data_IF_183556335371
#
_entry.id   IF_183556335371
#
_cell.length_a   1.000
_cell.length_b   1.000
_cell.length_c   1.000
_cell.angle_alpha   90.00
_cell.angle_beta   90.00
_cell.angle_gamma   90.00
#
_symmetry.space_group_name_H-M   'P 1'
#
loop_
_entity.id
_entity.type
_entity.pdbx_description
1 polymer ?
#
# COMPACT_ATOMS: atom_id res chain seq x y z
N UNK A 1 -3.21 22.89 -14.38
CA UNK A 1 -2.26 22.35 -14.47
C UNK A 1 -2.45 22.33 -16.46
N UNK A 2 -1.41 22.53 -17.41
CA UNK A 2 -1.58 22.64 -18.76
C UNK A 2 -2.07 21.08 -19.01
N UNK A 3 -2.81 21.16 -20.32
CA UNK A 3 -3.41 19.96 -21.14
C UNK A 3 -2.41 19.52 -21.53
N UNK A 4 -1.72 18.86 -21.07
CA UNK A 4 -0.53 18.28 -22.10
C UNK A 4 -0.95 17.22 -23.27
N UNK A 5 -2.30 17.17 -23.27
CA UNK A 5 -2.82 16.19 -24.54
C UNK A 5 -4.08 16.51 -25.27
N UNK A 6 -3.90 18.61 -24.64
CA UNK A 6 -4.46 19.07 -26.02
C UNK A 6 -6.05 18.95 -26.29
N UNK A 7 -6.91 18.41 -24.80
CA UNK A 7 -8.00 17.91 -25.35
C UNK A 7 -9.13 19.24 -24.77
N UNK A 8 -8.52 20.04 -23.70
CA UNK A 8 -9.26 21.21 -23.80
C UNK A 8 -10.37 22.11 -24.35
N UNK A 9 -11.49 22.11 -24.55
CA UNK A 9 -11.69 23.32 -25.45
C UNK A 9 -12.64 21.96 -26.28
N UNK A 10 -11.86 20.78 -27.17
CA UNK A 10 -12.40 19.53 -27.76
C UNK A 10 -14.17 19.39 -27.63
N UNK A 11 -14.64 18.77 -28.28
CA UNK A 11 -15.96 18.31 -28.66
C UNK A 11 -15.97 16.74 -28.84
N UNK A 12 -16.44 15.82 -27.55
CA UNK A 12 -16.16 14.81 -27.80
C UNK A 12 -17.65 14.08 -27.84
N UNK A 13 -18.36 13.67 -28.92
CA UNK A 13 -19.55 13.66 -29.12
C UNK A 13 -20.65 14.94 -28.79
N UNK A 14 -21.40 14.81 -28.19
CA UNK A 14 -22.02 15.98 -27.44
C UNK A 14 -21.88 16.85 -26.05
N UNK A 15 -20.91 16.74 -26.30
CA UNK A 15 -20.12 17.20 -25.00
C UNK A 15 -18.46 17.84 -25.31
N UNK A 16 -18.21 18.88 -24.35
CA UNK A 16 -17.09 19.97 -24.98
C UNK A 16 -16.25 19.71 -23.77
N UNK A 17 -15.24 19.13 -24.14
CA UNK A 17 -13.83 19.36 -22.50
C UNK A 17 -13.55 20.22 -21.95
N UNK A 18 -13.79 20.47 -20.55
CA UNK A 18 -13.81 22.45 -20.13
C UNK A 18 -12.69 22.01 -19.41
N UNK A 19 -12.29 20.99 -18.22
CA UNK A 19 -10.78 20.93 -17.32
C UNK A 19 -10.78 19.52 -17.65
N UNK A 20 -9.18 19.72 -17.35
CA UNK A 20 -8.83 17.92 -16.86
C UNK A 20 -9.18 17.81 -15.12
N UNK A 21 -9.57 17.14 -14.72
CA UNK A 21 -9.83 16.19 -13.52
C UNK A 21 -8.60 16.11 -13.51
N UNK A 22 -7.74 15.09 -13.77
CA UNK A 22 -6.21 14.34 -13.15
C UNK A 22 -5.91 13.50 -14.48
N UNK A 23 -4.59 13.15 -14.31
CA UNK A 23 -3.58 12.33 -15.09
C UNK A 23 -3.22 11.14 -14.36
N UNK A 24 -3.24 10.12 -14.98
CA UNK A 24 -2.11 9.42 -14.73
C UNK A 24 -1.51 8.66 -15.89
N UNK A 25 -0.65 7.05 -15.76
CA UNK A 25 -0.65 5.97 -16.39
C UNK A 25 -1.00 5.52 -17.65
N UNK A 26 -1.91 5.54 -17.53
CA UNK A 26 -3.52 4.60 -18.36
C UNK A 26 -3.92 5.70 -19.29
N UNK A 27 -4.23 7.52 -18.76
CA UNK A 27 -5.22 8.63 -19.56
C UNK A 27 -5.11 9.31 -18.51
N UNK A 28 -5.94 10.37 -19.33
CA UNK A 28 -6.21 11.47 -18.00
C UNK A 28 -7.87 11.63 -18.59
N UNK A 29 -8.44 12.24 -17.25
CA UNK A 29 -9.66 12.28 -16.93
C UNK A 29 -10.24 13.76 -16.75
N UNK A 30 -11.25 13.64 -17.83
CA UNK A 30 -11.67 15.35 -17.71
C UNK A 30 -13.26 15.46 -17.38
N UNK A 31 -13.25 16.72 -17.16
CA UNK A 31 -14.79 17.33 -17.03
C UNK A 31 -15.07 17.74 -18.30
N UNK A 32 -16.18 17.35 -18.86
CA UNK A 32 -17.04 17.83 -20.02
C UNK A 32 -18.23 18.35 -19.89
N UNK A 33 -18.72 19.04 -20.52
CA UNK A 33 -20.42 19.53 -20.55
C UNK A 33 -21.15 19.02 -21.43
N UNK A 34 -22.11 18.96 -21.75
CA UNK A 34 -22.98 19.50 -22.53
C UNK A 34 -23.36 20.14 -23.54
N UNK A 35 -23.18 20.47 -24.96
CA UNK A 35 -23.07 21.75 -25.03
C UNK A 35 -24.62 21.89 -25.74
N UNK A 36 -25.31 21.58 -25.42
CA UNK A 36 -27.14 21.97 -25.26
C UNK A 36 -27.35 21.91 -23.67
N UNK A 37 -27.33 21.01 -23.51
CA UNK A 37 -27.72 20.55 -22.15
C UNK A 37 -26.53 21.12 -20.87
N UNK A 38 -27.01 22.41 -20.94
CA UNK A 38 -25.19 22.86 -19.63
C UNK A 38 -25.24 22.72 -18.68
N UNK A 39 -26.27 22.26 -17.65
CA UNK A 39 -25.94 21.93 -16.61
C UNK A 39 -25.93 20.08 -16.54
N UNK A 40 -25.60 19.72 -17.63
CA UNK A 40 -25.16 18.35 -17.74
C UNK A 40 -23.75 17.74 -17.48
N UNK A 41 -23.47 17.55 -16.73
CA UNK A 41 -21.72 17.30 -16.33
C UNK A 41 -21.52 16.13 -16.98
N UNK A 42 -20.57 15.41 -17.55
CA UNK A 42 -19.81 13.70 -17.71
C UNK A 42 -18.64 13.86 -16.83
N UNK A 43 -17.72 12.54 -16.67
CA UNK A 43 -16.41 12.27 -16.84
C UNK A 43 -16.00 11.66 -17.79
N UNK A 44 -15.03 12.55 -18.98
CA UNK A 44 -14.30 11.59 -19.77
C UNK A 44 -13.26 11.48 -19.67
N UNK A 45 -12.97 10.10 -19.58
CA UNK A 45 -11.11 9.27 -19.55
C UNK A 45 -10.98 8.80 -20.86
N UNK A 46 -9.60 9.77 -21.16
CA UNK A 46 -9.18 9.13 -22.41
C UNK A 46 -7.89 8.59 -22.09
N UNK A 47 -7.66 7.22 -23.00
CA UNK A 47 -6.77 6.17 -22.41
C UNK A 47 -5.31 6.83 -23.40
N UNK A 48 -4.40 6.86 -22.91
CA UNK A 48 -2.96 7.16 -23.40
C UNK A 48 -2.45 5.90 -24.32
N UNK A 49 -3.41 4.81 -25.00
CA UNK A 49 -2.79 4.03 -25.61
C UNK A 49 -3.75 4.31 -27.44
N UNK A 50 -2.85 4.39 -28.65
CA UNK A 50 -2.88 4.62 -29.76
C UNK A 50 -3.42 3.12 -30.56
N UNK A 51 -4.55 3.01 -30.66
CA UNK A 51 -5.16 1.47 -31.27
C UNK A 51 -5.36 1.80 -32.61
N UNK A 52 -4.09 1.52 -33.39
CA UNK A 52 -3.99 1.55 -35.04
C UNK A 52 -4.86 0.54 -35.67
N UNK A 53 -5.22 -0.78 -35.18
CA UNK A 53 -5.62 -1.78 -35.92
C UNK A 53 -7.47 -1.76 -35.48
N UNK A 54 -7.95 -2.24 -36.30
CA UNK A 54 -9.40 -2.50 -36.51
C UNK A 54 -9.84 -3.56 -35.67
N UNK A 55 -8.90 -4.25 -35.39
CA UNK A 55 -9.09 -5.81 -34.04
C UNK A 55 -8.99 -5.35 -32.78
N UNK A 56 -8.19 -4.25 -32.18
CA UNK A 56 -7.72 -3.42 -30.93
C UNK A 56 -8.78 -2.66 -30.63
N UNK A 57 -9.14 -2.20 -32.07
CA UNK A 57 -10.39 -1.18 -31.86
C UNK A 57 -11.78 -2.15 -31.15
N UNK A 58 -11.84 -3.16 -31.98
CA UNK A 58 -13.09 -4.12 -32.18
C UNK A 58 -13.19 -4.52 -30.48
N UNK A 59 -11.86 -5.13 -30.12
CA UNK A 59 -11.62 -5.69 -28.64
C UNK A 59 -11.82 -4.97 -27.74
N UNK A 60 -11.66 -3.37 -27.41
CA UNK A 60 -11.63 -2.62 -26.86
C UNK A 60 -13.22 -2.29 -26.69
N UNK A 61 -14.19 -2.04 -27.48
CA UNK A 61 -15.30 -1.90 -27.86
C UNK A 61 -16.39 -3.41 -27.14
N UNK A 62 -15.72 -3.91 -27.59
CA UNK A 62 -16.45 -5.19 -26.86
C UNK A 62 -16.28 -5.66 -25.21
N UNK A 63 -15.17 -5.27 -24.74
CA UNK A 63 -14.51 -5.34 -23.43
C UNK A 63 -15.82 -3.61 -22.82
N UNK A 64 -15.29 -2.61 -23.44
CA UNK A 64 -16.51 -2.22 -22.79
C UNK A 64 -17.90 -2.09 -22.75
N UNK A 65 -18.43 -2.82 -24.26
CA UNK A 65 -19.71 -3.17 -23.57
C UNK A 65 -19.66 -3.88 -22.36
N UNK A 66 -19.21 -4.75 -21.78
CA UNK A 66 -19.08 -5.79 -20.41
C UNK A 66 -19.50 -5.15 -19.44
N UNK A 67 -18.81 -3.61 -19.46
CA UNK A 67 -18.13 -2.95 -18.26
C UNK A 67 -19.86 -1.93 -18.04
N UNK A 68 -20.35 -1.78 -19.72
CA UNK A 68 -21.69 -0.86 -19.97
C UNK A 68 -23.01 -1.50 -18.94
N UNK A 69 -22.88 -3.07 -18.95
CA UNK A 69 -24.10 -4.09 -18.04
C UNK A 69 -23.90 -3.90 -16.90
N UNK A 70 -22.80 -3.19 -16.14
CA UNK A 70 -22.51 -3.13 -15.01
C UNK A 70 -23.83 -1.87 -14.42
N UNK A 71 -24.80 -2.22 -14.10
CA UNK A 71 -25.98 -1.24 -13.44
C UNK A 71 -26.23 -1.30 -12.08
N UNK A 72 -25.70 -0.59 -11.32
CA UNK A 72 -25.69 -0.78 -10.11
C UNK A 72 -25.86 1.11 -9.34
N UNK A 73 -26.49 0.71 -8.03
CA UNK A 73 -26.24 2.40 -7.58
C UNK A 73 -25.06 2.67 -7.56
N UNK A 74 -23.91 1.60 -6.41
CA UNK A 74 -23.04 1.80 -6.42
C UNK A 74 -21.59 1.72 -7.17
N UNK A 75 -22.02 1.69 -8.55
CA UNK A 75 -21.23 1.82 -9.68
C UNK A 75 -21.09 2.86 -10.25
N UNK A 76 -19.78 3.34 -10.75
CA UNK A 76 -20.53 4.62 -11.82
C UNK A 76 -20.83 4.23 -12.93
N UNK A 77 -21.47 4.61 -13.25
CA UNK A 77 -22.31 4.51 -14.72
C UNK A 77 -21.75 4.70 -15.73
N UNK A 78 -21.05 4.03 -16.94
CA UNK A 78 -21.03 4.49 -18.29
C UNK A 78 -22.13 5.22 -18.97
N UNK A 79 -21.71 5.91 -19.61
CA UNK A 79 -22.72 6.68 -20.62
C UNK A 79 -22.36 6.41 -22.03
N UNK A 80 -20.98 6.82 -22.47
CA UNK A 80 -21.17 5.95 -23.69
C UNK A 80 -19.42 5.83 -23.94
N UNK A 81 -18.97 4.95 -24.56
CA UNK A 81 -17.63 4.80 -25.32
C UNK A 81 -17.28 4.77 -26.79
N UNK A 82 -16.13 5.11 -27.17
CA UNK A 82 -15.84 5.82 -28.19
C UNK A 82 -14.29 6.18 -28.47
N UNK A 83 -14.10 6.51 -29.39
CA UNK A 83 -12.99 7.13 -30.09
C UNK A 83 -12.41 8.57 -30.54
N UNK A 84 -11.69 9.02 -29.75
CA UNK A 84 -11.62 10.63 -30.04
C UNK A 84 -10.16 10.91 -31.00
N UNK A 85 -10.27 11.27 -31.96
CA UNK A 85 -8.63 11.56 -32.75
C UNK A 85 -8.00 10.39 -32.57
N UNK A 86 -8.16 8.99 -32.77
CA UNK A 86 -7.73 7.29 -32.51
C UNK A 86 -7.06 7.32 -31.19
N UNK A 87 -7.58 7.88 -30.12
CA UNK A 87 -6.99 7.46 -28.68
C UNK A 87 -8.58 7.14 -28.45
N UNK A 88 -9.01 5.81 -27.47
CA UNK A 88 -10.15 5.37 -26.86
C UNK A 88 -10.57 6.19 -25.83
N UNK A 89 -11.82 6.24 -25.48
CA UNK A 89 -12.55 7.29 -24.18
C UNK A 89 -13.95 6.03 -23.73
N UNK A 90 -13.58 6.56 -22.86
CA UNK A 90 -15.05 5.77 -21.90
C UNK A 90 -15.40 7.16 -20.95
N UNK A 91 -16.75 7.43 -21.04
CA UNK A 91 -17.89 8.24 -20.63
C UNK A 91 -18.52 8.26 -19.56
N UNK A 92 -18.64 8.40 -18.14
CA UNK A 92 -18.90 8.17 -17.37
C UNK A 92 -19.86 8.99 -16.54
N UNK A 93 -20.63 9.15 -15.67
CA UNK A 93 -20.98 10.04 -14.98
C UNK A 93 -20.07 11.25 -13.85
N UNK A 94 -20.74 12.12 -14.05
CA UNK A 94 -19.39 13.34 -13.25
C UNK A 94 -20.03 12.93 -11.29
N UNK A 95 -18.97 12.33 -10.94
CA UNK A 95 -19.44 12.28 -9.17
C UNK A 95 -18.53 13.76 -8.64
N UNK A 96 -19.31 14.34 -7.89
CA UNK A 96 -19.19 16.02 -8.10
C UNK A 96 -18.41 16.21 -6.76
N UNK A 97 -18.56 15.02 -5.66
CA UNK A 97 -17.53 15.58 -4.39
C UNK A 97 -16.51 14.37 -4.57
N UNK A 98 -15.93 14.53 -5.81
CA UNK A 98 -14.10 13.94 -5.70
C UNK A 98 -13.89 12.33 -5.00
N UNK A 99 -12.57 12.18 -4.78
CA UNK A 99 -12.70 10.76 -4.72
C UNK A 99 -12.39 10.35 -2.90
N UNK A 100 -12.33 8.75 -2.62
CA UNK A 100 -12.32 8.58 -1.03
C UNK A 100 -10.83 9.26 -0.59
N UNK A 101 -9.85 9.36 -1.79
CA UNK A 101 -8.53 9.20 -1.58
C UNK A 101 -8.27 10.99 -1.03
N UNK A 102 -9.05 11.82 -2.23
CA UNK A 102 -9.38 13.40 -1.54
C UNK A 102 -9.86 13.38 -0.32
N UNK A 103 -10.70 12.95 -0.09
CA UNK A 103 -10.87 13.04 1.65
C UNK A 103 -10.41 12.95 2.59
N UNK A 104 -9.46 11.49 2.38
CA UNK A 104 -8.42 11.20 3.45
C UNK A 104 -7.50 11.79 3.34
N UNK A 105 -7.15 13.17 2.72
CA UNK A 105 -5.69 13.86 1.94
C UNK A 105 -5.83 15.32 3.25
N UNK A 106 -7.25 15.54 4.01
CA UNK A 106 -7.49 16.68 4.39
C UNK A 106 -7.15 16.68 6.07
N UNK A 107 -6.26 17.40 6.61
CA UNK A 107 -5.63 17.14 7.67
C UNK A 107 -5.48 16.07 8.82
N UNK A 108 -3.93 15.88 8.76
CA UNK A 108 -3.76 14.81 9.87
C UNK A 108 -4.30 14.12 10.58
N UNK A 109 -4.12 12.94 10.98
CA UNK A 109 -4.85 12.05 10.27
C UNK A 109 -6.73 11.93 10.63
N UNK A 110 -7.05 12.26 9.53
CA UNK A 110 -8.63 12.52 9.42
C UNK A 110 -8.94 10.92 9.52
N UNK A 111 -9.38 10.14 10.93
CA UNK A 111 -10.46 8.98 10.66
C UNK A 111 -11.39 9.36 10.66
N UNK A 112 -12.08 8.76 10.00
CA UNK A 112 -13.45 8.09 9.61
C UNK A 112 -13.93 7.97 10.72
N UNK A 113 -15.31 8.48 11.29
CA UNK A 113 -16.14 7.84 12.28
C UNK A 113 -16.80 6.30 11.84
N UNK A 114 -16.60 5.32 12.93
CA UNK A 114 -17.18 3.88 12.10
C UNK A 114 -18.09 3.64 11.34
N UNK A 115 -19.08 4.87 11.79
CA UNK A 115 -20.87 4.86 10.77
C UNK A 115 -20.42 5.06 9.27
N UNK A 116 -19.40 6.48 9.38
CA UNK A 116 -18.98 6.40 7.77
C UNK A 116 -18.30 5.94 7.47
N UNK A 117 -17.45 4.94 7.95
CA UNK A 117 -16.48 3.98 7.09
C UNK A 117 -17.14 2.99 6.61
N UNK A 118 -18.03 2.44 7.71
CA UNK A 118 -19.00 1.19 7.91
C UNK A 118 -19.77 1.50 6.82
N UNK A 119 -20.59 3.09 6.41
CA UNK A 119 -21.49 2.95 5.56
C UNK A 119 -20.66 3.07 3.59
N UNK A 120 -19.60 3.39 3.58
CA UNK A 120 -18.77 3.13 2.09
C UNK A 120 -17.75 2.15 2.06
N UNK A 121 -18.24 1.19 3.30
CA UNK A 121 -17.49 -0.24 2.82
C UNK A 121 -18.63 -1.06 2.56
N UNK A 122 -19.67 -0.78 3.13
CA UNK A 122 -20.83 -1.40 2.72
C UNK A 122 -21.63 -1.35 1.48
N UNK A 123 -21.47 0.35 0.80
CA UNK A 123 -21.67 0.80 -0.95
C UNK A 123 -20.88 -0.30 -1.62
N UNK A 124 -19.82 -0.16 -0.98
CA UNK A 124 -18.60 -0.67 -2.25
C UNK A 124 -18.30 -2.27 -1.90
N UNK A 125 -18.48 -2.45 -1.06
CA UNK A 125 -19.16 -3.90 -1.09
C UNK A 125 -20.16 -4.40 -1.60
N UNK A 126 -21.09 -3.93 -1.36
CA UNK A 126 -22.51 -4.50 -2.46
C UNK A 126 -21.93 -4.25 -4.24
N UNK A 127 -21.42 -2.92 -4.33
CA UNK A 127 -20.90 -2.95 -5.85
C UNK A 127 -19.88 -3.91 -5.76
N UNK A 128 -18.77 -4.48 -5.44
CA UNK A 128 -18.35 -5.31 -5.51
C UNK A 128 -18.74 -6.83 -6.01
N UNK A 129 -19.62 -7.31 -4.84
CA UNK A 129 -20.44 -8.58 -4.75
C UNK A 129 -21.64 -8.41 -6.07
N UNK A 130 -21.78 -7.46 -6.81
CA UNK A 130 -22.69 -7.62 -7.92
C UNK A 130 -22.03 -7.67 -9.09
N UNK A 131 -21.17 -7.08 -8.88
CA UNK A 131 -19.64 -7.09 -10.53
C UNK A 131 -19.60 -8.61 -9.89
N UNK A 132 -18.77 -9.40 -9.06
CA UNK A 132 -18.32 -10.56 -9.17
C UNK A 132 -19.44 -11.66 -9.26
N UNK A 133 -20.51 -11.41 -9.06
CA UNK A 133 -21.81 -12.51 -9.38
C UNK A 133 -22.37 -12.18 -11.14
N UNK A 134 -21.30 -11.55 -11.92
CA UNK A 134 -21.81 -11.31 -13.08
C UNK A 134 -19.58 -11.78 -13.57
N UNK A 135 -19.40 -12.13 -12.81
CA UNK A 135 -17.98 -12.91 -13.12
C UNK A 135 -16.66 -11.89 -13.65
N UNK A 136 -16.82 -10.16 -13.27
CA UNK A 136 -16.22 -9.18 -13.14
C UNK A 136 -15.36 -9.08 -11.73
N UNK A 137 -13.94 -8.69 -12.10
CA UNK A 137 -13.25 -8.57 -11.33
C UNK A 137 -12.79 -7.28 -11.51
N UNK A 138 -12.78 -6.76 -10.13
CA UNK A 138 -12.13 -4.83 -10.21
C UNK A 138 -10.79 -4.74 -10.72
N UNK A 139 -9.55 -5.54 -9.94
CA UNK A 139 -8.38 -5.78 -9.98
C UNK A 139 -7.26 -4.26 -9.86
N UNK A 140 -7.96 -3.63 -9.60
CA UNK A 140 -7.09 -1.90 -8.98
C UNK A 140 -8.30 -1.38 -8.05
N UNK A 141 -8.93 -1.95 -7.07
CA UNK A 141 -9.45 -1.63 -5.99
C UNK A 141 -8.87 -0.64 -5.15
N UNK A 142 -9.01 0.55 -4.96
CA UNK A 142 -8.00 1.52 -4.04
C UNK A 142 -9.01 2.84 -3.80
N UNK A 143 -8.73 3.83 -2.70
CA UNK A 143 -9.48 5.05 -2.68
C UNK A 143 -9.75 6.21 -3.77
N UNK A 144 -9.00 6.22 -4.41
CA UNK A 144 -8.44 7.14 -5.64
C UNK A 144 -10.01 6.73 -6.66
N UNK A 145 -10.15 4.94 -7.09
CA UNK A 145 -11.30 4.59 -7.61
C UNK A 145 -12.65 4.40 -7.12
N UNK A 146 -12.88 5.15 -5.64
CA UNK A 146 -14.27 4.96 -4.75
C UNK A 146 -14.85 6.83 -4.90
N UNK A 147 -15.21 6.92 -5.72
CA UNK A 147 -15.74 8.27 -5.70
C UNK A 147 -17.03 8.75 -5.25
N UNK A 148 -17.52 9.59 -5.19
CA UNK A 148 -18.51 10.16 -4.68
C UNK A 148 -19.24 11.04 -5.44
N UNK A 149 -21.01 11.17 -4.98
CA UNK A 149 -21.75 11.72 -5.97
C UNK A 149 -22.33 12.83 -5.14
N UNK A 150 -23.25 13.69 -6.25
CA UNK A 150 -23.59 14.62 -5.13
C UNK A 150 -24.27 14.63 -3.62
N UNK A 151 -25.34 13.49 -3.69
CA UNK A 151 -25.67 12.97 -2.61
C UNK A 151 -24.64 12.49 -1.77
N UNK A 152 -23.33 12.18 -1.82
CA UNK A 152 -22.73 11.62 -0.72
C UNK A 152 -22.66 10.19 -0.65
N UNK A 153 -23.03 9.19 -1.79
CA UNK A 153 -23.11 7.70 -1.76
C UNK A 153 -21.74 7.73 -2.80
N UNK A 154 -21.38 6.65 -1.98
CA UNK A 154 -19.86 6.17 -2.31
C UNK A 154 -20.44 5.06 -4.14
N UNK A 155 -19.45 5.52 -5.22
CA UNK A 155 -19.34 5.00 -6.23
C UNK A 155 -18.42 4.10 -6.50
N UNK A 156 -18.35 2.93 -7.15
CA UNK A 156 -16.82 2.23 -7.45
C UNK A 156 -16.51 2.26 -8.96
N UNK A 157 -15.71 2.95 -9.38
CA UNK A 157 -15.49 3.07 -10.51
C UNK A 157 -13.89 2.78 -11.10
N UNK A 158 -13.52 2.61 -12.29
CA UNK A 158 -12.48 2.03 -13.04
C UNK A 158 -12.39 0.49 -13.22
N UNK A 159 -13.86 0.08 -13.15
CA UNK A 159 -13.19 -1.57 -13.57
C UNK A 159 -12.69 -1.96 -14.51
N UNK A 160 -11.60 -2.82 -14.41
CA UNK A 160 -10.59 -3.46 -15.09
C UNK A 160 -10.10 -3.07 -16.49
N UNK A 161 -10.25 -1.17 -16.58
CA UNK A 161 -9.60 -0.48 -17.59
C UNK A 161 -7.53 -0.97 -18.25
N UNK A 162 -7.21 -1.40 -17.25
CA UNK A 162 -5.87 -1.90 -17.51
C UNK A 162 -5.95 -3.30 -18.15
N UNK A 163 -6.98 -4.07 -17.65
CA UNK A 163 -7.02 -5.09 -18.78
C UNK A 163 -7.30 -5.04 -20.38
N UNK A 164 -8.14 -3.95 -20.60
CA UNK A 164 -8.62 -3.55 -21.65
C UNK A 164 -7.73 -3.30 -22.81
N UNK A 165 -6.58 -2.55 -21.87
CA UNK A 165 -5.26 -2.00 -22.43
C UNK A 165 -4.25 -3.48 -22.91
N UNK A 166 -4.26 -4.16 -21.88
CA UNK A 166 -3.13 -5.27 -22.18
C UNK A 166 -3.65 -6.08 -23.18
N UNK A 167 -4.96 -6.27 -23.50
CA UNK A 167 -5.41 -7.76 -24.51
C UNK A 167 -4.98 -6.34 -25.61
N UNK A 168 -5.40 -5.76 -26.20
CA UNK A 168 -5.86 -4.84 -27.19
C UNK A 168 -4.37 -4.66 -27.61
N UNK A 169 -2.85 -4.66 -27.16
CA UNK A 169 -1.99 -4.37 -27.73
C UNK A 169 -0.32 -4.55 -27.57
N UNK A 170 -0.47 -4.39 -25.93
CA UNK A 170 1.22 -4.50 -25.50
C UNK A 170 1.80 -6.18 -24.97
N UNK A 171 2.49 -6.55 -25.94
CA UNK A 171 2.88 -7.29 -25.97
C UNK A 171 4.20 -7.31 -24.90
N UNK A 172 4.23 -6.31 -23.95
CA UNK A 172 6.09 -6.58 -23.91
C UNK A 172 5.99 -5.18 -22.15
N UNK A 173 4.85 -5.26 -21.86
CA UNK A 173 4.31 -4.19 -20.65
C UNK A 173 4.03 -5.73 -19.46
N UNK A 174 5.03 -6.33 -19.13
CA UNK A 174 4.37 -6.90 -18.21
C UNK A 174 3.54 -6.06 -16.91
N UNK A 175 2.39 -5.63 -16.98
CA UNK A 175 2.02 -4.48 -16.04
C UNK A 175 1.15 -5.66 -15.09
N UNK A 176 2.26 -5.61 -13.98
CA UNK A 176 1.46 -6.62 -12.96
C UNK A 176 0.68 -5.26 -12.41
N UNK A 177 -0.88 -5.03 -12.82
CA UNK A 177 -1.47 -4.35 -12.77
C UNK A 177 -2.62 -4.26 -11.08
N UNK A 178 -2.52 -2.73 -10.98
CA UNK A 178 -3.01 -3.02 -9.37
C UNK A 178 -2.17 -1.86 -8.68
N UNK A 179 -2.70 -1.09 -7.56
CA UNK A 179 -2.02 -0.02 -6.89
C UNK A 179 -1.50 -0.89 -5.80
N UNK A 180 0.05 -1.04 -5.61
CA UNK A 180 0.96 -1.76 -4.61
C UNK A 180 0.16 -1.74 -3.62
N UNK A 181 0.06 -0.44 -2.54
CA UNK A 181 -0.35 -0.90 -1.13
C UNK A 181 -1.95 -1.15 -0.41
N UNK A 182 -2.33 -2.10 -1.46
CA UNK A 182 -3.91 -2.46 -2.02
C UNK A 182 -4.01 -3.88 -2.29
N UNK A 183 -2.65 -4.07 -3.28
CA UNK A 183 -2.72 -5.35 -3.98
C UNK A 183 -2.49 -6.83 -2.93
N UNK A 184 -3.67 -7.82 -3.12
CA UNK A 184 -3.52 -8.83 -2.75
C UNK A 184 -2.16 -9.64 -3.08
N UNK A 185 -1.71 -10.54 -2.36
CA UNK A 185 -0.53 -11.03 -2.09
C UNK A 185 0.02 -12.16 -3.45
N UNK A 186 -1.17 -12.54 -4.16
CA UNK A 186 -1.60 -13.56 -5.06
C UNK A 186 -1.55 -12.21 -7.00
N UNK A 187 -1.68 -10.73 -6.63
CA UNK A 187 -1.47 -10.21 -7.81
C UNK A 187 -0.25 -9.82 -8.00
N UNK A 188 1.19 -10.03 -6.70
CA UNK A 188 2.14 -9.82 -7.22
C UNK A 188 2.78 -10.96 -7.67
N UNK A 189 2.01 -12.27 -7.77
CA UNK A 189 2.72 -13.18 -8.49
C UNK A 189 1.31 -13.45 -9.68
N UNK A 190 0.95 -12.36 -10.28
CA UNK A 190 0.41 -12.13 -11.99
C UNK A 190 -0.77 -13.13 -11.70
N UNK A 191 -1.40 -13.40 -10.40
CA UNK A 191 -2.71 -14.04 -10.46
C UNK A 191 -3.59 -13.15 -9.90
N UNK A 192 -4.91 -13.05 -10.55
CA UNK A 192 -6.14 -12.14 -10.43
C UNK A 192 -7.44 -13.16 -9.68
N UNK A 193 -8.47 -12.80 -8.90
CA UNK A 193 -9.40 -13.56 -8.39
C UNK A 193 -10.50 -12.24 -8.00
N UNK A 194 -11.91 -12.91 -7.25
CA UNK A 194 -13.02 -12.30 -6.53
C UNK A 194 -12.20 -11.81 -5.40
N UNK A 195 -11.62 -12.69 -4.54
CA UNK A 195 -10.68 -12.62 -3.20
C UNK A 195 -9.72 -11.97 -3.14
N UNK A 196 -9.12 -11.20 -4.36
CA UNK A 196 -8.39 -10.05 -4.49
C UNK A 196 -8.89 -8.90 -4.28
N UNK A 197 -10.20 -8.38 -4.90
CA UNK A 197 -10.61 -7.44 -4.64
C UNK A 197 -11.56 -7.43 -3.23
N UNK A 198 -11.54 -8.38 -2.51
CA UNK A 198 -12.05 -8.52 -1.26
C UNK A 198 -10.84 -8.36 -0.37
N UNK A 199 -9.12 -8.61 -0.55
CA UNK A 199 -8.40 -8.21 0.39
C UNK A 199 -7.91 -7.08 -0.28
N UNK A 200 -8.40 -6.01 -0.76
CA UNK A 200 -7.85 -4.82 -1.42
C UNK A 200 -8.79 -3.99 -0.35
N UNK A 201 -10.53 -4.63 -0.69
CA UNK A 201 -11.47 -3.60 0.32
C UNK A 201 -10.97 -3.90 1.95
N UNK A 202 -10.01 -4.69 2.19
CA UNK A 202 -10.04 -5.27 3.74
C UNK A 202 -9.03 -3.99 4.11
N UNK A 203 -8.04 -3.90 2.82
CA UNK A 203 -7.02 -3.10 3.09
C UNK A 203 -7.23 -1.42 3.53
N UNK A 204 -8.45 -1.53 2.59
CA UNK A 204 -9.42 0.14 2.52
C UNK A 204 -9.84 0.23 4.04
N UNK A 205 -10.42 -1.04 4.59
CA UNK A 205 -11.28 -0.46 5.98
C UNK A 205 -10.26 -0.51 6.71
N UNK A 206 -8.80 -1.32 6.66
CA UNK A 206 -7.82 -0.85 7.61
C UNK A 206 -7.66 0.69 7.79
N UNK A 207 -7.09 1.06 6.35
CA UNK A 207 -6.70 2.58 6.48
C UNK A 207 -8.27 3.56 7.00
N UNK A 208 -8.61 3.23 6.80
CA UNK A 208 -10.03 4.36 7.21
C UNK A 208 -10.07 4.63 8.88
N UNK A 209 -10.59 3.28 9.23
CA UNK A 209 -10.35 2.97 10.96
C UNK A 209 -9.07 3.15 11.19
N UNK A 210 -7.75 3.46 10.81
CA UNK A 210 -6.71 3.37 11.31
C UNK A 210 -5.84 4.49 11.25
N UNK A 211 -6.05 5.46 9.73
CA UNK A 211 -5.83 6.63 9.65
C UNK A 211 -4.62 6.22 8.61
N UNK A 212 -4.19 4.43 8.54
CA UNK A 212 -3.28 4.47 7.63
C UNK A 212 -2.64 3.02 6.92
N UNK A 213 -2.26 3.01 6.04
CA UNK A 213 -2.18 2.05 4.88
C UNK A 213 -1.46 0.71 5.74
N UNK A 214 -1.92 -0.41 5.45
CA UNK A 214 -1.12 -1.57 6.99
C UNK A 214 -0.37 -1.74 6.19
N UNK A 215 0.79 -1.69 5.29
CA UNK A 215 2.63 -1.41 4.73
C UNK A 215 2.46 -0.50 3.90
N UNK A 216 3.87 0.10 4.36
CA UNK A 216 4.99 0.90 3.39
C UNK A 216 6.15 0.88 3.07
N UNK A 217 6.13 0.49 1.74
CA UNK A 217 7.68 0.65 0.94
C UNK A 217 8.00 1.38 0.29
N UNK A 218 9.17 1.60 -0.07
CA UNK A 218 9.58 2.68 -1.32
C UNK A 218 9.52 2.37 -2.68
N UNK A 219 9.50 0.84 -2.50
CA UNK A 219 9.37 0.54 -4.09
C UNK A 219 8.20 -0.87 -3.97
N UNK A 220 7.89 -1.24 -5.32
CA UNK A 220 6.88 -2.56 -5.44
C UNK A 220 7.85 -3.32 -5.39
N UNK A 221 8.63 -3.82 -5.48
CA UNK A 221 9.08 -5.20 -5.19
C UNK A 221 9.33 -5.34 -3.23
N UNK A 222 9.37 -4.63 -2.48
CA UNK A 222 9.60 -4.27 -1.32
C UNK A 222 8.18 -4.24 -0.64
N UNK A 223 7.02 -3.65 -1.10
CA UNK A 223 5.83 -3.56 -0.88
C UNK A 223 5.10 -4.83 -1.05
N UNK A 224 5.32 -5.62 -2.50
CA UNK A 224 5.06 -7.22 -2.56
C UNK A 224 5.61 -8.12 -1.57
N UNK A 225 6.78 -7.91 -0.84
CA UNK A 225 7.69 -8.70 0.03
C UNK A 225 6.20 -8.88 1.23
N UNK A 226 6.05 -7.19 1.31
CA UNK A 226 5.46 -6.98 2.73
C UNK A 226 3.73 -7.18 3.21
N UNK A 227 3.28 -7.20 1.36
CA UNK A 227 1.64 -8.29 1.13
C UNK A 227 1.79 -9.69 1.52
N UNK A 228 3.47 -10.11 0.73
CA UNK A 228 3.05 -11.64 0.79
C UNK A 228 3.57 -12.24 2.16
N UNK A 229 4.44 -11.60 2.73
CA UNK A 229 5.27 -12.22 4.21
C UNK A 229 4.40 -11.67 5.53
N UNK A 230 4.77 -10.40 5.50
CA UNK A 230 4.33 -9.40 6.90
C UNK A 230 2.66 -9.45 7.32
N UNK A 231 2.78 -9.75 8.63
CA UNK A 231 1.42 -9.08 8.85
C UNK A 231 1.29 -7.35 9.49
N UNK A 232 0.25 -7.31 8.93
CA UNK A 232 -0.05 -5.99 9.36
C UNK A 232 -0.32 -5.24 10.71
N UNK A 233 0.02 -4.15 11.49
CA UNK A 233 0.37 -4.28 13.07
C UNK A 233 -1.55 -4.24 12.92
N UNK A 234 -2.19 -4.62 14.05
CA UNK A 234 -3.40 -4.44 14.40
C UNK A 234 -4.27 -3.44 14.97
N UNK A 235 -5.00 -2.85 13.74
CA UNK A 235 -5.72 -2.17 13.98
C UNK A 235 -6.07 -1.26 15.47
N UNK A 236 -6.38 -2.12 16.66
CA UNK A 236 -6.38 -1.61 17.97
C UNK A 236 -5.15 -1.13 18.50
N UNK A 237 -4.02 -1.03 17.73
CA UNK A 237 -2.99 -0.31 18.40
C UNK A 237 -2.91 0.68 18.13
N UNK A 238 -3.43 0.99 16.58
CA UNK A 238 -3.49 2.74 16.18
C UNK A 238 -4.93 3.40 16.53
N UNK A 239 -6.06 2.69 16.66
CA UNK A 239 -7.09 3.25 16.81
C UNK A 239 -7.84 2.49 18.07
N UNK A 240 -7.83 3.33 19.52
CA UNK A 240 -8.41 2.08 20.33
C UNK A 240 -10.22 2.14 20.09
N UNK A 241 -10.28 3.01 19.22
CA UNK A 241 -11.59 2.61 19.55
C UNK A 241 -12.26 1.76 18.43
N UNK A 242 -11.60 1.06 17.58
CA UNK A 242 -11.96 -0.11 16.98
C UNK A 242 -11.54 -1.47 18.02
N UNK A 243 -12.84 -2.28 18.03
CA UNK A 243 -12.87 -3.57 18.93
C UNK A 243 -12.09 -4.59 18.43
N UNK A 244 -11.51 -4.93 19.34
CA UNK A 244 -10.68 -6.84 19.16
C UNK A 244 -11.68 -7.67 17.78
N UNK A 245 -13.47 -7.61 17.96
CA UNK A 245 -13.86 -7.97 17.06
C UNK A 245 -13.88 -7.58 15.16
N UNK A 246 -13.93 -5.92 15.42
CA UNK A 246 -13.70 -5.28 14.00
C UNK A 246 -12.30 -5.53 13.35
N UNK A 247 -11.04 -5.45 14.38
CA UNK A 247 -9.89 -6.07 13.91
C UNK A 247 -10.07 -7.15 13.47
N UNK A 248 -10.50 -8.73 13.64
CA UNK A 248 -10.34 -9.79 13.54
C UNK A 248 -11.06 -10.02 12.11
N UNK A 249 -12.32 -9.37 11.78
CA UNK A 249 -12.92 -9.26 11.07
C UNK A 249 -12.04 -8.69 9.32
N UNK A 250 -11.13 -7.21 9.95
CA UNK A 250 -10.47 -6.87 8.97
C UNK A 250 -9.25 -7.93 8.73
N UNK A 251 -8.39 -7.97 9.92
CA UNK A 251 -7.91 -9.02 9.48
C UNK A 251 -7.80 -10.66 8.91
N UNK A 252 -8.90 -10.50 8.49
CA UNK A 252 -8.84 -12.15 8.16
C UNK A 252 -9.83 -11.47 6.55
N UNK A 253 -10.12 -10.94 6.24
CA UNK A 253 -10.37 -10.32 5.10
C UNK A 253 -9.08 -10.12 4.76
N UNK A 254 -7.83 -9.77 4.84
CA UNK A 254 -6.45 -9.31 4.40
C UNK A 254 -5.68 -10.69 4.68
N UNK A 255 -6.26 -11.92 4.55
CA UNK A 255 -5.27 -12.98 5.44
C UNK A 255 -3.96 -13.55 4.01
N UNK A 256 -3.64 -13.80 4.39
CA UNK A 256 -2.33 -14.24 3.05
C UNK A 256 -2.52 -15.42 1.98
N UNK A 257 -3.47 -16.26 2.69
CA UNK A 257 -3.40 -17.42 2.09
C UNK A 257 -5.15 -17.05 1.68
N UNK A 258 -5.68 -17.07 0.30
CA UNK A 258 -7.18 -16.86 -0.41
C UNK A 258 -8.25 -17.84 0.15
N UNK A 259 -8.02 -18.60 0.62
CA UNK A 259 -8.84 -19.63 1.64
C UNK A 259 -8.88 -19.12 2.96
N UNK A 260 -8.26 -18.44 3.36
CA UNK A 260 -8.47 -18.43 5.21
C UNK A 260 -9.06 -16.78 5.22
N UNK A 261 -9.43 -16.10 3.69
CA UNK A 261 -10.68 -15.13 3.48
C UNK A 261 -11.49 -15.41 3.71
N UNK A 262 -12.66 -14.45 3.73
CA UNK A 262 -14.26 -14.67 3.56
C UNK A 262 -14.85 -16.05 2.40
N UNK A 263 -15.45 -16.08 2.32
CA UNK A 263 -16.09 -16.95 1.09
C UNK A 263 -16.48 -15.97 -0.07
N UNK A 264 -16.84 -14.62 -0.09
CA UNK A 264 -17.57 -13.68 -0.84
C UNK A 264 -17.10 -12.77 0.25
N UNK A 265 -17.19 -11.72 -0.62
CA UNK A 265 -17.25 -10.06 -0.27
C UNK A 265 -18.57 -9.88 0.69
N UNK A 266 -19.81 -10.33 0.33
CA UNK A 266 -20.77 -9.90 1.00
C UNK A 266 -21.09 -10.46 2.18
N UNK A 267 -19.79 -11.84 2.84
CA UNK A 267 -19.75 -12.54 3.99
C UNK A 267 -19.06 -11.35 4.77
N UNK A 268 -17.90 -10.82 4.00
CA UNK A 268 -16.89 -10.08 5.02
C UNK A 268 -17.61 -8.57 5.14
N UNK A 269 -18.84 -8.49 4.13
CA UNK A 269 -19.69 -6.97 4.55
C UNK A 269 -20.47 -7.19 6.15
N UNK A 270 -20.87 -8.47 5.69
CA UNK A 270 -22.09 -8.60 7.03
C UNK A 270 -21.04 -8.89 8.34
N UNK A 271 -19.97 -9.49 8.19
CA UNK A 271 -19.06 -9.67 9.55
C UNK A 271 -18.91 -8.49 10.05
N UNK A 272 -18.56 -7.68 9.31
CA UNK A 272 -17.62 -5.99 9.52
C UNK A 272 -18.74 -5.10 10.40
N UNK A 273 -20.21 -5.43 9.17
CA UNK A 273 -21.61 -5.01 10.40
C UNK A 273 -21.73 -5.32 11.56
N UNK A 274 -21.89 -6.79 11.65
CA UNK A 274 -22.20 -7.08 12.80
C UNK A 274 -20.79 -6.86 13.96
N UNK A 275 -19.82 -6.60 13.65
CA UNK A 275 -18.48 -6.42 14.47
C UNK A 275 -18.81 -4.83 14.98
N UNK A 276 -18.89 -4.13 13.83
CA UNK A 276 -19.70 -2.46 14.89
C UNK A 276 -20.10 -2.74 15.53
N UNK A 277 -21.74 -3.15 15.07
CA UNK A 277 -23.09 -3.10 16.01
C UNK A 277 -22.71 -3.72 17.40
N UNK A 278 -22.10 -4.66 17.51
CA UNK A 278 -21.22 -4.88 18.73
C UNK A 278 -20.49 -4.04 19.95
N UNK A 279 -19.69 -3.32 19.24
CA UNK A 279 -19.19 -1.86 19.44
C UNK A 279 -20.30 -0.70 20.13
N UNK A 280 -21.00 -0.58 19.49
CA UNK A 280 -22.10 0.53 20.29
C UNK A 280 -23.40 0.58 21.18
N UNK A 281 -23.43 -1.15 22.01
CA UNK A 281 -23.72 -1.89 23.16
C UNK A 281 -23.16 -2.16 24.22
N UNK A 282 -21.91 -1.97 24.38
CA UNK A 282 -21.18 -2.22 25.86
C UNK A 282 -20.91 -0.55 26.48
N UNK A 283 -22.12 0.07 26.16
CA UNK A 283 -22.13 1.01 27.63
C UNK A 283 -21.89 0.17 29.00
N UNK A 284 -20.57 0.74 29.85
CA UNK A 284 -20.62 -0.55 31.43
C UNK A 284 -21.38 0.45 32.20
N UNK A 285 -22.20 -0.70 31.92
CA UNK A 285 -22.93 -0.85 33.66
C UNK A 285 -22.46 -0.05 34.41
N UNK A 286 -22.27 1.23 35.38
CA UNK A 286 -21.15 1.48 36.28
C UNK A 286 -22.32 1.06 37.72
N UNK A 287 -22.25 -0.59 38.29
CA UNK A 287 -22.63 -0.13 39.22
C UNK A 287 -21.80 0.63 40.42
N UNK A 288 -22.01 1.84 41.10
CA UNK A 288 -21.28 2.44 42.20
C UNK A 288 -21.19 1.39 43.28
N UNK A 289 -20.21 1.06 43.61
CA UNK A 289 -20.02 0.40 45.09
C UNK A 289 -19.93 1.73 46.05
N UNK A 290 -20.00 2.07 47.33
CA UNK A 290 -19.43 2.79 47.92
C UNK A 290 -18.19 3.91 48.19
N UNK A 291 -18.33 4.88 48.47
CA UNK A 291 -16.86 5.39 48.57
C UNK A 291 -15.95 4.82 50.04
N UNK A 292 -14.90 4.14 49.78
CA UNK A 292 -13.96 4.10 50.73
C UNK A 292 -12.28 4.58 49.79
N UNK A 293 -11.62 5.27 50.25
CA UNK A 293 -10.09 5.47 50.10
C UNK A 293 -9.37 6.14 48.50
N UNK A 294 -9.52 7.23 48.68
CA UNK A 294 -8.53 7.94 47.25
C UNK A 294 -7.34 7.48 47.47
N UNK A 295 -7.39 6.91 46.42
CA UNK A 295 -5.33 6.46 46.14
C UNK A 295 -5.74 7.04 44.79
N UNK A 296 -4.73 7.73 44.26
CA UNK A 296 -4.62 8.38 42.75
C UNK A 296 -4.18 7.23 42.24
N UNK A 297 -4.63 6.35 41.69
CA UNK A 297 -3.31 5.81 40.48
C UNK A 297 -3.44 6.30 39.03
N UNK A 298 -2.26 7.07 39.06
CA UNK A 298 -1.62 7.78 37.78
C UNK A 298 -2.19 6.88 36.29
N UNK A 299 -2.30 6.82 35.76
CA UNK A 299 -2.42 6.40 34.12
C UNK A 299 -1.62 6.01 34.06
N UNK A 300 -1.18 4.10 34.23
CA UNK A 300 -0.43 3.31 33.71
C UNK A 300 -0.06 3.58 32.27
N UNK A 301 0.55 4.19 31.88
CA UNK A 301 0.86 4.09 29.92
C UNK A 301 1.65 2.61 29.57
N UNK A 302 0.48 1.51 29.31
CA UNK A 302 1.21 0.25 28.87
C UNK A 302 2.52 0.56 28.34
N UNK A 303 3.58 -0.19 28.74
CA UNK A 303 4.65 -0.08 28.86
C UNK A 303 5.12 -0.94 27.06
N UNK A 304 5.55 -0.07 25.84
CA UNK A 304 5.82 -0.85 24.76
C UNK A 304 6.64 -2.23 24.91
N UNK A 305 6.37 -3.35 23.88
CA UNK A 305 6.93 -4.33 24.02
C UNK A 305 8.40 -4.06 23.27
N UNK A 306 9.32 -4.91 23.32
CA UNK A 306 10.57 -4.74 22.46
C UNK A 306 9.59 -4.57 21.03
N UNK A 307 9.05 -5.72 20.39
CA UNK A 307 8.77 -5.71 19.07
C UNK A 307 7.83 -4.37 18.81
N UNK A 308 7.36 -3.64 19.18
CA UNK A 308 6.51 -2.92 18.57
C UNK A 308 8.25 -1.45 19.05
N UNK A 309 8.77 -1.29 19.70
CA UNK A 309 10.12 -0.63 19.52
C UNK A 309 11.03 -0.76 18.29
N UNK A 310 11.12 -2.33 17.92
CA UNK A 310 11.54 -2.55 17.19
C UNK A 310 10.89 -2.31 15.45
N UNK A 311 9.78 -2.49 15.37
CA UNK A 311 9.04 -1.84 14.72
C UNK A 311 8.58 -0.41 14.40
N UNK A 312 8.41 0.08 15.70
CA UNK A 312 8.53 1.78 15.39
C UNK A 312 10.24 1.95 15.04
N UNK A 313 11.22 1.33 15.61
CA UNK A 313 12.75 1.62 14.72
C UNK A 313 12.80 1.08 12.92
N UNK A 314 12.27 0.40 13.14
CA UNK A 314 12.12 0.27 11.56
C UNK A 314 11.24 1.67 10.70
N UNK A 315 9.98 1.80 11.11
CA UNK A 315 9.73 2.94 10.32
C UNK A 315 9.91 4.39 10.65
N UNK A 316 10.92 4.33 11.43
CA UNK A 316 11.61 5.35 11.62
C UNK A 316 13.11 5.53 10.55
N UNK A 317 13.77 4.80 10.87
CA UNK A 317 14.83 4.25 9.93
C UNK A 317 14.21 4.32 8.43
N UNK A 318 13.65 3.83 7.83
CA UNK A 318 12.76 3.82 6.41
C UNK A 318 12.34 5.50 6.17
N UNK A 319 12.20 6.22 7.19
CA UNK A 319 11.97 7.59 6.74
C UNK A 319 13.30 8.39 6.94
N UNK A 320 14.33 7.78 7.27
CA UNK A 320 15.76 8.41 7.26
C UNK A 320 15.73 8.97 8.42
N UNK A 321 14.93 8.92 9.66
CA UNK A 321 14.78 9.46 11.01
C UNK A 321 16.21 8.41 11.79
N UNK A 322 17.07 8.50 11.11
CA UNK A 322 17.65 7.37 12.22
C UNK A 322 18.25 7.95 13.60
N UNK A 323 18.12 8.69 13.99
CA UNK A 323 18.30 9.60 15.38
C UNK A 323 17.27 8.66 15.66
N UNK A 324 16.36 9.07 15.98
CA UNK A 324 14.47 8.80 16.65
C UNK A 324 14.60 7.07 16.40
N UNK A 325 15.20 6.09 15.25
CA UNK A 325 15.20 4.74 14.90
C UNK A 325 16.37 4.42 15.98
N UNK A 326 17.25 4.81 16.41
CA UNK A 326 18.81 4.61 17.20
C UNK A 326 17.52 4.42 19.08
N UNK A 327 16.62 5.35 19.04
CA UNK A 327 16.34 5.45 20.16
C UNK A 327 15.30 4.57 20.62
N UNK A 328 14.33 4.21 19.51
CA UNK A 328 13.74 3.09 19.50
C UNK A 328 14.41 2.02 19.56
N UNK A 329 15.38 1.26 18.47
CA UNK A 329 15.82 0.11 19.05
C UNK A 329 16.64 0.23 20.48
N UNK A 330 17.62 0.89 20.80
CA UNK A 330 17.67 1.27 22.51
C UNK A 330 16.53 0.35 23.37
N UNK A 331 15.12 1.27 23.21
CA UNK A 331 14.41 0.65 24.09
C UNK A 331 14.30 -0.66 24.05
N UNK A 332 14.10 -1.24 22.70
CA UNK A 332 13.67 -2.57 22.57
C UNK A 332 14.93 -3.53 22.73
N UNK A 333 16.59 -3.18 23.01
CA UNK A 333 17.45 -3.97 23.42
C UNK A 333 17.48 -3.58 25.13
N UNK A 334 16.94 -2.59 25.33
CA UNK A 334 16.40 -2.67 27.38
C UNK A 334 15.55 -3.58 27.95
N UNK A 335 14.71 -3.37 26.92
CA UNK A 335 13.58 -4.52 27.19
C UNK A 335 13.89 -6.44 26.94
N UNK A 336 15.00 -6.55 26.59
CA UNK A 336 15.15 -7.74 25.84
C UNK A 336 16.83 -7.84 25.63
N UNK A 337 18.03 -7.70 26.12
CA UNK A 337 19.28 -7.66 26.08
C UNK A 337 19.98 -8.71 24.71
N UNK A 338 19.23 -9.71 24.56
CA UNK A 338 19.43 -10.91 24.44
C UNK A 338 18.57 -10.86 22.86
N UNK A 339 18.31 -9.89 22.69
CA UNK A 339 17.84 -9.74 21.39
C UNK A 339 18.86 -9.06 20.05
N UNK A 340 19.48 -10.39 19.15
CA UNK A 340 20.10 -10.14 17.60
C UNK A 340 19.66 -9.20 17.38
N UNK A 341 18.14 -8.98 16.79
CA UNK A 341 17.85 -8.15 15.29
C UNK A 341 17.89 -7.12 16.65
N UNK A 342 17.34 -6.52 17.38
CA UNK A 342 17.56 -5.39 18.43
C UNK A 342 18.82 -4.66 17.78
N UNK A 343 19.77 -5.58 18.11
CA UNK A 343 21.36 -4.97 18.16
C UNK A 343 21.75 -5.19 16.46
N UNK A 344 21.42 -5.91 15.37
CA UNK A 344 21.04 -5.24 13.80
C UNK A 344 21.20 -4.46 13.94
N UNK A 345 19.46 -3.94 14.12
CA UNK A 345 19.02 -2.11 13.78
C UNK A 345 19.46 -1.49 14.54
N UNK A 346 20.35 -1.55 15.61
CA UNK A 346 20.92 -0.24 16.07
C UNK A 346 22.56 -0.62 15.37
N UNK A 347 22.93 -1.39 14.61
CA UNK A 347 23.77 -1.14 13.80
C UNK A 347 23.77 -0.26 12.50
N UNK A 348 22.30 -0.92 11.84
CA UNK A 348 21.92 -0.02 10.45
C UNK A 348 22.01 0.84 10.92
N UNK A 349 20.70 1.72 12.02
CA UNK A 349 20.64 3.36 12.23
C UNK A 349 21.74 3.94 12.48
N UNK A 350 23.15 3.48 12.99
CA UNK A 350 24.02 3.72 13.60
C UNK A 350 25.10 4.34 11.88
N UNK A 351 25.14 2.97 11.41
CA UNK A 351 25.46 3.61 9.66
C UNK A 351 24.79 4.05 8.75
N UNK A 352 23.23 4.31 9.00
CA UNK A 352 22.62 5.58 8.41
C UNK A 352 23.03 6.93 8.89
N UNK A 353 23.43 7.04 9.92
CA UNK A 353 23.88 8.31 10.62
C UNK A 353 25.21 8.70 10.23
N UNK A 354 26.12 7.60 9.41
CA UNK A 354 27.60 7.69 8.97
C UNK A 354 28.44 7.52 10.71
N UNK A 355 27.97 6.88 11.40
CA UNK A 355 28.55 6.91 13.02
C UNK A 355 29.22 5.33 12.72
N UNK A 356 30.20 4.68 11.34
CA UNK A 356 30.39 3.83 11.69
C UNK A 356 31.09 2.98 12.32
N UNK A 357 32.15 3.68 13.14
CA UNK A 357 32.92 2.99 14.01
C UNK A 357 32.14 2.42 15.54
N UNK A 358 31.06 3.28 15.42
CA UNK A 358 30.21 3.22 16.55
C UNK A 358 29.42 2.12 16.03
N UNK A 359 28.73 1.72 14.69
CA UNK A 359 27.95 0.53 14.03
C UNK A 359 28.68 -0.52 14.45
N UNK A 360 30.13 -0.76 14.25
CA UNK A 360 30.56 -2.04 14.92
C UNK A 360 30.21 -2.69 16.28
N UNK A 361 29.99 -2.03 16.91
CA UNK A 361 29.62 -3.11 18.78
C UNK A 361 28.89 -3.58 18.23
N UNK A 362 27.68 -2.67 17.97
CA UNK A 362 26.51 -3.51 17.54
C UNK A 362 26.18 -4.53 17.04
N UNK A 363 27.15 -4.41 15.48
CA UNK A 363 27.08 -5.82 15.25
C UNK A 363 27.12 -6.75 15.59
N UNK A 364 28.70 -6.53 16.43
CA UNK A 364 29.23 -8.04 16.79
C UNK A 364 28.19 -8.25 17.65
N UNK A 365 27.81 -7.90 18.70
CA UNK A 365 26.69 -7.77 19.34
C UNK A 365 25.32 -8.98 19.02
N UNK A 366 25.07 -8.68 17.88
CA UNK A 366 23.94 -9.59 17.10
C UNK A 366 24.83 -10.56 17.24
N UNK A 367 25.92 -10.55 16.06
CA UNK A 367 26.40 -11.67 15.82
C UNK A 367 26.70 -12.59 16.88
N UNK A 368 27.13 -12.01 18.08
CA UNK A 368 27.35 -13.27 19.05
C UNK A 368 26.05 -13.90 19.86
N UNK A 369 24.81 -13.00 19.56
CA UNK A 369 23.77 -13.23 19.86
C UNK A 369 23.13 -14.46 18.62
N UNK A 370 23.48 -14.05 17.42
CA UNK A 370 22.65 -15.16 17.06
C UNK A 370 23.59 -15.08 15.62
N UNK A 371 24.99 -16.43 15.59
CA UNK A 371 25.85 -16.47 14.96
C UNK A 371 25.29 -16.98 13.30
N UNK A 372 23.86 -17.04 13.30
CA UNK A 372 23.69 -17.87 11.79
C UNK A 372 22.78 -16.47 11.64
N UNK A 373 22.88 -15.26 11.32
CA UNK A 373 21.85 -13.97 10.94
C UNK A 373 22.88 -13.21 10.27
N UNK A 374 22.76 -13.85 8.88
CA UNK A 374 23.13 -12.77 7.74
C UNK A 374 23.20 -11.41 7.86
N UNK A 375 22.40 -11.08 8.32
CA UNK A 375 21.57 -9.52 8.55
C UNK A 375 23.11 -8.89 9.51
N UNK A 376 23.21 -9.52 10.29
CA UNK A 376 24.22 -9.05 11.32
C UNK A 376 25.97 -8.59 10.33
N UNK A 377 26.19 -9.97 9.60
CA UNK A 377 27.34 -9.83 9.42
C UNK A 377 27.08 -8.23 8.29
N UNK A 378 25.93 -8.18 7.06
CA UNK A 378 25.88 -7.35 6.10
C UNK A 378 26.44 -5.75 7.19
N UNK A 379 25.39 -5.77 8.14
CA UNK A 379 25.48 -4.70 8.96
C UNK A 379 27.53 -4.36 9.29
N UNK A 380 27.85 -4.97 9.31
CA UNK A 380 29.11 -5.05 9.99
C UNK A 380 30.11 -4.73 8.62
N UNK A 381 29.82 -5.43 7.67
CA UNK A 381 30.74 -5.35 6.10
C UNK A 381 30.28 -3.77 5.78
N UNK A 382 28.89 -3.38 6.04
CA UNK A 382 28.70 -1.75 5.70
C UNK A 382 29.47 -0.81 6.00
N UNK A 383 29.58 -1.04 8.02
CA UNK A 383 30.56 -0.09 8.49
C UNK A 383 32.20 -0.28 8.37
N UNK A 384 32.37 -1.78 8.09
CA UNK A 384 33.85 -1.76 7.91
C UNK A 384 34.61 -1.61 6.54
N UNK A 385 33.30 -1.65 5.38
CA UNK A 385 33.62 -0.75 3.81
C UNK A 385 34.11 0.61 3.81
N UNK A 386 32.76 1.26 5.09
CA UNK A 386 32.96 2.63 5.27
C UNK A 386 34.33 3.49 5.89
N UNK A 387 34.74 2.60 6.85
CA UNK A 387 36.32 2.93 7.65
C UNK A 387 37.13 2.19 6.79
N UNK A 388 36.98 1.62 5.19
CA UNK A 388 38.13 1.21 4.81
C UNK A 388 38.65 0.44 5.54
N UNK A 389 38.30 -0.36 5.90
CA UNK A 389 38.96 -1.94 6.88
C UNK A 389 38.31 -3.59 5.80
N UNK A 390 39.00 -3.21 4.18
CA UNK A 390 38.55 -4.09 3.25
C UNK A 390 38.60 -5.40 3.42
N UNK A 391 39.68 -6.08 4.44
CA UNK A 391 40.20 -7.36 4.56
C UNK A 391 39.09 -7.68 5.50
N UNK A 392 38.72 -6.86 6.26
CA UNK A 392 37.80 -7.63 7.44
C UNK A 392 36.24 -7.40 6.60
N UNK A 393 36.05 -6.18 5.98
CA UNK A 393 34.82 -6.19 5.33
C UNK A 393 34.33 -7.67 4.22
N UNK A 394 35.33 -7.88 3.46
CA UNK A 394 35.62 -9.16 3.32
C UNK A 394 35.23 -10.60 3.71
N UNK A 395 35.54 -10.15 5.00
CA UNK A 395 35.40 -11.82 5.81
C UNK A 395 33.99 -11.51 6.04
N UNK A 396 33.67 -10.40 6.67
CA UNK A 396 32.59 -10.28 6.95
C UNK A 396 30.93 -10.63 5.75
N UNK A 397 31.63 -10.25 4.84
CA UNK A 397 30.34 -10.79 3.56
C UNK A 397 30.61 -12.31 3.18
N UNK A 398 31.54 -12.41 3.12
CA UNK A 398 31.82 -14.01 2.97
C UNK A 398 30.82 -14.64 3.46
N UNK A 399 30.49 -14.47 4.82
CA UNK A 399 29.58 -15.10 6.19
C UNK A 399 28.41 -14.60 6.11
N UNK A 400 27.84 -13.39 5.27
CA UNK A 400 26.63 -13.17 5.05
C UNK A 400 26.32 -14.10 4.08
N UNK A 401 27.18 -13.76 2.76
CA UNK A 401 26.90 -14.79 1.35
C UNK A 401 26.83 -16.49 2.08
N UNK A 402 27.44 -17.16 3.10
CA UNK A 402 27.46 -18.63 3.17
C UNK A 402 26.01 -18.19 4.24
N UNK A 403 25.50 -18.05 4.36
CA UNK A 403 24.27 -17.65 5.23
C UNK A 403 23.26 -17.82 4.37
N UNK A 404 23.08 -16.41 4.19
CA UNK A 404 22.21 -16.60 2.66
C UNK A 404 22.56 -15.97 1.35
N UNK A 405 22.89 -17.04 0.84
CA UNK A 405 23.35 -17.04 -0.62
C UNK A 405 22.67 -16.18 -1.92
N UNK A 406 21.03 -16.03 -1.75
CA UNK A 406 20.44 -15.44 -2.85
C UNK A 406 20.14 -13.81 -2.52
N UNK A 407 21.08 -13.51 -1.82
CA UNK A 407 20.61 -12.27 -1.26
C UNK A 407 22.23 -11.03 -2.38
N UNK A 408 21.75 -10.33 -3.87
CA UNK A 408 22.67 -9.52 -4.06
C UNK A 408 23.38 -8.70 -3.55
N UNK A 409 22.51 -8.23 -2.58
CA UNK A 409 23.36 -6.87 -1.49
C UNK A 409 24.58 -7.33 -1.37
N UNK A 410 25.03 -8.75 -0.49
CA UNK A 410 25.82 -9.12 -0.25
C UNK A 410 27.42 -9.27 -1.15
N UNK A 411 26.45 -9.87 -2.04
CA UNK A 411 27.88 -9.91 -3.50
C UNK A 411 28.50 -8.30 -3.70
N UNK A 412 28.05 -7.36 -3.61
CA UNK A 412 28.13 -5.99 -3.96
C UNK A 412 28.96 -5.34 -3.65
N UNK A 413 28.28 -5.67 -1.76
CA UNK A 413 29.47 -4.88 -0.43
C UNK A 413 30.52 -6.22 -0.81
N UNK A 414 30.49 -7.46 -1.04
CA UNK A 414 31.72 -8.12 -1.13
C UNK A 414 32.79 -7.63 -2.69
N UNK A 415 32.30 -7.36 -3.84
CA UNK A 415 32.88 -6.82 -5.11
C UNK A 415 33.21 -5.34 -4.76
N UNK A 416 32.41 -4.75 -3.30
CA UNK A 416 33.31 -3.05 -3.30
C UNK A 416 34.24 -3.23 -2.54
N UNK A 417 34.46 -4.30 -1.60
CA UNK A 417 35.12 -4.29 -0.63
C UNK A 417 36.86 -4.72 -1.75
N UNK A 418 36.35 -6.00 -2.42
CA UNK A 418 37.60 -6.46 -3.36
C UNK A 418 37.81 -5.51 -4.38
N UNK A 419 37.33 -4.73 -4.91
CA UNK A 419 37.18 -3.23 -5.86
C UNK A 419 38.66 -2.47 -5.15
N UNK A 420 38.12 -2.07 -3.93
CA UNK A 420 39.10 -1.52 -2.95
C UNK A 420 40.33 -1.98 -2.83
N UNK A 421 40.57 -2.63 -2.06
CA UNK A 421 41.72 -3.92 -1.62
C UNK A 421 42.85 -3.90 -3.12
N UNK A 422 41.86 -4.26 -4.50
CA UNK A 422 42.94 -3.65 -5.71
C UNK A 422 43.52 -2.69 -5.81
N UNK A 423 42.63 -1.56 -5.22
CA UNK A 423 43.09 -0.37 -5.53
C UNK A 423 44.51 -0.30 -4.70
N UNK A 424 44.07 -0.20 -3.32
CA UNK A 424 45.15 0.03 -2.25
C UNK A 424 46.09 -0.62 -2.36
N UNK A 425 46.23 -1.82 -2.94
CA UNK A 425 47.53 -2.84 -3.49
C UNK A 425 48.11 -2.03 -4.34
N UNK A 426 47.54 -1.57 -5.69
CA UNK A 426 48.44 -0.88 -6.46
C UNK A 426 49.26 0.35 -5.95
N UNK A 427 48.39 1.25 -5.15
CA UNK A 427 48.88 2.49 -4.50
C UNK A 427 50.19 2.26 -3.95
N UNK A 428 50.01 1.27 -2.78
CA UNK A 428 51.22 0.58 -2.21
C UNK A 428 52.44 0.58 -2.68
N UNK A 429 52.64 -0.21 -4.14
CA UNK A 429 53.68 -0.52 -4.61
C UNK A 429 54.79 0.73 -5.22
N UNK A 430 55.87 0.78 -4.30
CA UNK A 430 56.85 2.06 -4.73
C UNK A 430 57.08 1.72 -6.31
N UNK A 431 57.00 3.11 -6.92
CA UNK A 431 57.40 3.57 -7.81
C UNK A 431 58.96 3.03 -8.29
N UNK A 432 59.20 2.18 -9.19
CA UNK A 432 60.29 1.51 -9.40
C UNK A 432 60.65 2.86 -10.62
#
# INVERSE_FOLDING_TARGET
MADINGFIGKQIGNYRVVSEISSGAFGSVYQAQHFILRERTVAIKILHAYLSSSKEREQFLQEAQFLEKLKHHHILSIIDVGFSEGFPYLMAEYASRGSLREHLKGQSPRLLSLDEAGTILSQIGQALHYAHQQNIIHRDLKPENILFNAQGDALLADFGIATMLSTASIKHVTVIGGTPPYMAPEQFQGMVSKESDQYALGCIAYELLTGRQPFSAPDFISMGFKHITEQPLAPTHLNPHVSLSLEQVILKAMAKQRADRYANVSSFISALQSAATFAGHTSPVYTTPPPTGVQTIAPTVLAKTKEQWIHEGDSLRDLKRYEEALRAYEQAIRLNPNNALGYARNADARNGLKRYEEALSPAEQAIRLDPNNALSYDRKTDALNELKRYEEALRAAEQAIRLDPNNALYYERKAYALSMLGRSKKLSKPTQ
#
